data_IF_533037443423
#
_entry.id   IF_533037443423
#
_cell.length_a   1.000
_cell.length_b   1.000
_cell.length_c   1.000
_cell.angle_alpha   90.00
_cell.angle_beta   90.00
_cell.angle_gamma   90.00
#
_symmetry.space_group_name_H-M   'P 1'
#
loop_
_entity.id
_entity.type
_entity.pdbx_description
1 polymer ?
#
# COMPACT_ATOMS: atom_id res chain seq x y z
N UNK A 1 -36.46 -13.40 37.52
CA UNK A 1 -35.41 -12.45 36.97
C UNK A 1 -34.75 -12.76 35.62
N UNK A 2 -35.44 -12.13 34.97
CA UNK A 2 -34.84 -12.64 33.61
C UNK A 2 -33.99 -11.88 33.35
N UNK A 3 -32.76 -12.35 32.61
CA UNK A 3 -31.78 -11.64 32.19
C UNK A 3 -31.73 -11.80 30.78
N UNK A 4 -31.71 -10.65 30.19
CA UNK A 4 -32.11 -9.90 29.14
C UNK A 4 -30.23 -9.72 28.42
N UNK A 5 -29.85 -11.28 27.70
CA UNK A 5 -28.84 -11.44 26.74
C UNK A 5 -28.78 -10.72 25.69
N UNK A 6 -28.91 -9.23 25.13
CA UNK A 6 -28.96 -8.27 23.83
C UNK A 6 -27.77 -8.49 23.45
N UNK A 7 -27.66 -9.92 22.75
CA UNK A 7 -26.64 -9.78 21.57
C UNK A 7 -27.32 -9.33 20.01
N UNK A 8 -27.35 -7.89 19.82
CA UNK A 8 -27.45 -7.25 18.79
C UNK A 8 -26.12 -7.92 17.71
N UNK A 9 -26.36 -8.81 17.06
CA UNK A 9 -25.46 -9.22 15.61
C UNK A 9 -25.23 -7.38 15.19
N UNK A 10 -23.97 -7.62 14.64
CA UNK A 10 -23.54 -6.17 13.98
C UNK A 10 -24.51 -6.30 12.56
N UNK A 11 -24.95 -5.20 12.94
CA UNK A 11 -25.60 -4.53 11.71
C UNK A 11 -24.57 -4.72 10.36
N UNK A 12 -24.85 -5.38 9.25
CA UNK A 12 -24.43 -5.92 8.17
C UNK A 12 -23.52 -4.24 7.62
N UNK A 13 -22.22 -4.88 7.27
CA UNK A 13 -21.50 -3.36 6.96
C UNK A 13 -21.66 -3.50 5.83
N UNK A 14 -22.42 -2.27 5.16
CA UNK A 14 -22.75 -1.99 3.76
C UNK A 14 -21.54 -1.63 2.50
N UNK A 15 -20.52 -1.77 3.06
CA UNK A 15 -19.62 -1.36 2.31
C UNK A 15 -18.21 -1.95 2.71
N UNK A 16 -16.84 -2.46 1.33
CA UNK A 16 -15.83 -3.02 2.21
C UNK A 16 -15.05 -1.53 2.98
N UNK A 17 -15.27 -0.41 2.37
CA UNK A 17 -14.81 0.74 3.52
C UNK A 17 -14.84 1.29 5.16
N UNK A 18 -16.48 0.81 4.90
CA UNK A 18 -16.65 0.38 6.38
C UNK A 18 -16.07 -0.55 7.33
N UNK A 19 -15.91 -1.73 6.68
CA UNK A 19 -14.80 -2.80 7.16
C UNK A 19 -13.41 -2.45 7.47
N UNK A 20 -12.97 -1.52 6.60
CA UNK A 20 -11.19 -1.27 6.34
C UNK A 20 -11.75 -0.44 7.59
N UNK A 21 -11.86 0.95 7.41
CA UNK A 21 -12.44 2.28 8.64
C UNK A 21 -12.36 1.15 9.98
N UNK A 22 -13.12 0.58 10.46
CA UNK A 22 -13.55 -0.32 11.64
C UNK A 22 -12.26 -1.43 12.11
N UNK A 23 -11.79 -1.99 11.56
CA UNK A 23 -10.36 -3.27 11.80
C UNK A 23 -9.59 -1.51 11.92
N UNK A 24 -9.37 -0.86 11.29
CA UNK A 24 -8.18 0.45 11.96
C UNK A 24 -8.63 1.24 13.38
N UNK A 25 -9.88 1.16 13.63
CA UNK A 25 -10.29 1.99 14.88
C UNK A 25 -10.55 0.81 15.81
N UNK A 26 -10.45 -0.33 15.83
CA UNK A 26 -10.31 -1.39 16.95
C UNK A 26 -9.70 -2.63 17.21
N UNK A 27 -8.57 -2.49 17.62
CA UNK A 27 -7.68 -3.84 17.86
C UNK A 27 -8.46 -5.05 18.56
N UNK A 28 -9.65 -5.27 18.22
CA UNK A 28 -10.73 -6.74 18.24
C UNK A 28 -10.70 -7.72 18.24
N UNK A 29 -10.28 -8.81 18.79
CA UNK A 29 -9.93 -10.60 18.28
C UNK A 29 -10.98 -10.67 17.78
N UNK A 30 -12.13 -10.46 18.29
CA UNK A 30 -13.01 -10.77 17.27
C UNK A 30 -13.69 -10.31 15.81
N UNK A 31 -13.09 -9.18 15.07
CA UNK A 31 -12.86 -9.24 14.31
C UNK A 31 -11.91 -9.54 13.11
N UNK A 32 -10.79 -10.06 13.82
CA UNK A 32 -10.02 -10.85 13.13
C UNK A 32 -10.69 -12.77 12.80
N UNK A 33 -11.43 -13.10 13.69
CA UNK A 33 -12.05 -14.46 13.38
C UNK A 33 -13.07 -14.20 12.00
N UNK A 34 -13.91 -12.72 11.91
CA UNK A 34 -14.87 -12.52 11.08
C UNK A 34 -13.95 -12.46 9.95
N UNK A 35 -13.10 -11.48 9.19
CA UNK A 35 -11.82 -11.70 8.47
C UNK A 35 -11.94 -12.90 7.95
N UNK A 36 -11.22 -13.67 8.97
CA UNK A 36 -10.48 -14.90 8.83
C UNK A 36 -11.69 -15.87 8.07
N UNK A 37 -12.67 -16.11 8.52
CA UNK A 37 -14.31 -16.84 8.26
C UNK A 37 -14.34 -16.41 6.69
N UNK A 38 -14.63 -14.84 6.84
CA UNK A 38 -15.25 -14.07 5.08
C UNK A 38 -13.80 -14.77 4.37
N UNK A 39 -12.94 -14.61 4.19
CA UNK A 39 -11.70 -15.08 3.94
C UNK A 39 -11.40 -16.39 3.23
N UNK A 40 -11.49 -17.26 4.36
CA UNK A 40 -11.38 -18.96 4.32
C UNK A 40 -12.89 -19.23 3.59
N UNK A 41 -14.00 -19.12 3.25
CA UNK A 41 -15.01 -18.69 2.81
C UNK A 41 -14.78 -19.28 0.82
N UNK A 42 -14.34 -17.87 1.05
CA UNK A 42 -14.36 -17.34 -0.61
C UNK A 42 -12.70 -17.88 -1.48
N UNK A 43 -11.99 -18.36 -0.28
CA UNK A 43 -10.75 -18.54 -1.44
C UNK A 43 -10.06 -19.86 -1.17
N UNK A 44 -10.81 -21.33 -0.71
CA UNK A 44 -10.60 -22.49 -0.42
C UNK A 44 -10.94 -22.90 -1.76
N UNK A 45 -10.48 -22.54 -2.05
CA UNK A 45 -9.79 -23.51 -3.77
C UNK A 45 -8.39 -24.00 -3.77
N UNK A 46 -8.13 -24.67 -3.08
CA UNK A 46 -6.54 -24.85 -2.76
C UNK A 46 -6.06 -26.41 -3.55
N UNK A 47 -4.84 -24.66 -4.36
CA UNK A 47 -4.07 -26.27 -5.30
C UNK A 47 -3.48 -26.77 -4.34
N UNK A 48 -3.41 -27.71 -3.63
CA UNK A 48 -2.48 -28.81 -2.28
C UNK A 48 -1.11 -29.05 -3.30
N UNK A 49 -0.92 -28.91 -4.13
CA UNK A 49 0.39 -28.95 -4.54
C UNK A 49 1.14 -27.34 -4.22
N UNK A 50 0.83 -26.39 -5.00
CA UNK A 50 0.74 -25.30 -4.75
C UNK A 50 1.40 -25.21 -2.91
N UNK A 51 0.50 -25.65 -2.30
CA UNK A 51 0.53 -25.28 -0.79
C UNK A 51 1.45 -26.59 -0.07
N UNK A 52 2.07 -27.60 -0.60
CA UNK A 52 3.28 -28.03 -0.65
C UNK A 52 4.19 -27.82 -1.05
N UNK A 53 4.67 -27.22 -2.39
CA UNK A 53 5.57 -26.43 -3.17
C UNK A 53 6.09 -25.15 -1.82
N UNK A 54 4.62 -24.38 -1.29
CA UNK A 54 5.26 -23.44 -0.53
C UNK A 54 5.97 -23.67 0.87
N UNK A 55 5.05 -24.73 1.30
CA UNK A 55 5.65 -25.17 2.89
C UNK A 55 7.08 -26.04 2.56
N UNK A 56 7.38 -25.99 1.66
CA UNK A 56 8.85 -26.72 1.31
C UNK A 56 10.11 -25.59 1.02
N UNK A 57 9.18 -24.62 0.59
CA UNK A 57 10.18 -23.23 0.46
C UNK A 57 9.94 -22.95 2.05
N UNK A 58 9.30 -22.61 3.05
CA UNK A 58 9.23 -22.43 4.27
C UNK A 58 10.36 -22.94 4.95
N UNK A 59 10.27 -24.39 4.53
CA UNK A 59 11.24 -24.85 5.34
C UNK A 59 12.79 -24.81 4.96
N UNK A 60 13.38 -24.32 3.59
CA UNK A 60 14.38 -24.66 3.32
C UNK A 60 14.85 -22.90 3.32
N UNK A 61 14.03 -22.02 3.99
CA UNK A 61 14.12 -20.44 4.65
C UNK A 61 13.77 -19.82 5.63
N UNK A 62 13.76 -21.29 6.51
CA UNK A 62 13.15 -20.99 7.90
C UNK A 62 12.98 -19.78 8.90
N UNK A 63 14.04 -18.49 8.35
CA UNK A 63 14.40 -17.46 9.16
C UNK A 63 14.12 -16.06 7.83
N UNK A 64 13.69 -16.42 7.04
CA UNK A 64 12.55 -15.25 5.89
C UNK A 64 11.28 -15.29 6.02
N UNK A 65 10.84 -14.15 6.44
CA UNK A 65 9.73 -13.53 6.13
C UNK A 65 8.78 -13.47 4.81
N UNK A 66 10.05 -13.23 3.90
CA UNK A 66 9.30 -12.83 2.22
C UNK A 66 10.12 -13.73 1.76
N UNK A 67 9.46 -15.17 0.87
CA UNK A 67 10.62 -16.30 0.41
C UNK A 67 10.08 -16.19 -0.92
N UNK A 68 10.71 -15.98 -2.39
CA UNK A 68 10.36 -15.99 -3.86
C UNK A 68 10.42 -17.58 -3.75
N UNK A 69 9.58 -18.08 -4.33
CA UNK A 69 9.81 -19.66 -5.13
C UNK A 69 9.44 -19.91 -6.57
N UNK A 70 9.23 -20.96 -7.24
CA UNK A 70 8.96 -21.06 -8.32
C UNK A 70 8.39 -22.22 -8.40
N UNK A 71 6.90 -22.33 -8.98
CA UNK A 71 6.06 -23.23 -9.46
C UNK A 71 5.25 -23.47 -10.43
N UNK A 72 5.68 -24.86 -11.72
CA UNK A 72 5.27 -24.43 -12.71
C UNK A 72 5.65 -23.41 -13.62
N UNK A 73 6.59 -22.85 -13.54
CA UNK A 73 7.62 -21.71 -14.32
C UNK A 73 7.09 -20.67 -13.81
N UNK A 74 5.99 -19.95 -13.13
CA UNK A 74 5.35 -19.05 -12.33
C UNK A 74 5.88 -18.84 -11.12
N UNK A 75 6.51 -17.38 -11.18
CA UNK A 75 7.26 -17.13 -10.04
C UNK A 75 6.01 -16.32 -8.94
N UNK A 76 6.06 -16.61 -7.94
CA UNK A 76 5.72 -16.58 -6.39
C UNK A 76 6.29 -15.77 -5.34
N UNK A 77 5.99 -15.16 -4.30
CA UNK A 77 6.69 -14.95 -3.15
C UNK A 77 5.42 -15.19 -1.65
N UNK A 78 5.81 -15.88 -0.92
CA UNK A 78 5.69 -16.21 0.05
C UNK A 78 5.52 -15.05 1.20
N UNK A 79 4.67 -14.89 1.62
CA UNK A 79 4.92 -13.61 3.08
C UNK A 79 4.38 -14.17 4.27
N UNK A 80 5.23 -14.75 5.19
CA UNK A 80 4.88 -15.50 6.17
C UNK A 80 4.00 -14.24 7.43
N UNK A 81 3.43 -15.04 8.89
CA UNK A 81 3.14 -14.40 9.57
C UNK A 81 4.48 -14.51 10.58
N UNK A 82 5.30 -13.54 10.57
CA UNK A 82 6.52 -13.70 12.01
C UNK A 82 6.66 -12.05 12.46
N UNK A 83 6.78 -12.02 13.63
CA UNK A 83 7.06 -11.46 14.48
C UNK A 83 8.67 -10.86 14.30
N UNK A 84 8.61 -9.49 14.03
CA UNK A 84 9.97 -8.63 13.49
C UNK A 84 11.13 -8.60 15.27
N UNK A 85 10.48 -9.11 16.10
CA UNK A 85 11.37 -9.23 16.74
C UNK A 85 12.22 -7.59 17.64
N UNK A 86 11.62 -6.28 16.91
CA UNK A 86 11.36 -4.88 17.16
C UNK A 86 10.46 -4.69 17.77
N UNK A 87 10.23 -4.70 19.06
CA UNK A 87 8.36 -4.08 20.06
C UNK A 87 9.21 -2.66 19.78
N UNK A 88 8.41 -1.79 18.81
CA UNK A 88 7.99 -0.76 18.77
C UNK A 88 6.76 -0.44 19.21
N UNK A 89 6.47 0.84 20.46
CA UNK A 89 5.42 0.65 20.81
C UNK A 89 4.22 1.16 20.22
N UNK A 90 4.84 1.76 18.32
CA UNK A 90 3.59 1.89 17.52
C UNK A 90 3.00 0.66 16.85
N UNK A 91 3.51 -0.47 16.89
CA UNK A 91 3.34 -1.50 15.61
C UNK A 91 1.89 -2.00 16.13
N UNK A 92 1.16 -2.37 14.68
CA UNK A 92 0.20 -3.13 15.04
C UNK A 92 0.69 -4.94 15.35
N UNK A 93 -0.39 -5.64 16.36
CA UNK A 93 0.74 -7.15 16.66
C UNK A 93 0.67 -7.86 15.25
N UNK A 94 1.83 -8.61 15.44
CA UNK A 94 1.47 -9.67 13.68
C UNK A 94 0.69 -9.99 13.46
N UNK A 95 0.24 -10.64 13.84
CA UNK A 95 -1.43 -10.81 13.57
C UNK A 95 -2.38 -10.14 13.02
N UNK A 96 -2.45 -8.84 13.47
CA UNK A 96 -3.44 -8.25 13.52
C UNK A 96 -2.68 -6.78 11.77
N UNK A 97 -1.03 -7.29 11.76
CA UNK A 97 -1.28 -6.62 10.47
C UNK A 97 -1.29 -7.43 9.59
N UNK A 98 -0.69 -9.01 9.26
CA UNK A 98 -1.12 -9.73 8.69
C UNK A 98 -2.28 -10.19 7.89
N UNK A 99 -3.28 -10.13 9.12
CA UNK A 99 -4.83 -10.35 8.39
C UNK A 99 -4.95 -9.00 7.89
N UNK A 100 -5.03 -8.15 8.21
CA UNK A 100 -5.00 -6.48 7.72
C UNK A 100 -4.57 -6.46 5.98
N UNK A 101 -3.36 -7.24 5.73
CA UNK A 101 -3.34 -6.98 4.49
C UNK A 101 -3.58 -8.02 3.48
N UNK A 102 -3.66 -9.15 4.21
CA UNK A 102 -4.57 -9.98 3.30
C UNK A 102 -5.96 -9.26 2.85
N UNK A 103 -6.56 -8.93 3.68
CA UNK A 103 -7.85 -8.36 3.53
C UNK A 103 -8.00 -7.30 2.48
N UNK A 104 -6.62 -6.53 2.71
CA UNK A 104 -7.10 -5.41 1.62
C UNK A 104 -6.24 -5.53 -0.03
N UNK A 105 -5.70 -6.59 0.14
CA UNK A 105 -5.33 -7.05 -1.26
C UNK A 105 -6.54 -7.39 -1.95
N UNK A 106 -7.26 -8.16 -0.95
CA UNK A 106 -8.05 -9.04 -1.53
C UNK A 106 -9.45 -8.26 -2.23
N UNK A 107 -9.52 -7.15 -1.15
CA UNK A 107 -11.15 -5.92 -1.25
C UNK A 107 -10.73 -5.46 -2.49
N UNK A 108 -9.34 -4.98 -2.49
CA UNK A 108 -8.66 -4.29 -3.98
C UNK A 108 -9.06 -4.63 -4.97
N UNK A 109 -8.01 -6.12 -5.48
CA UNK A 109 -8.76 -7.05 -6.54
C UNK A 109 -9.87 -7.28 -6.63
N UNK A 110 -11.13 -6.93 -5.91
CA UNK A 110 -12.20 -7.70 -6.58
C UNK A 110 -12.92 -5.94 -6.72
N UNK A 111 -12.44 -5.00 -6.04
CA UNK A 111 -12.46 -3.80 -7.20
C UNK A 111 -11.59 -3.19 -8.31
N UNK A 112 -10.75 -2.94 -8.29
CA UNK A 112 -9.62 -3.22 -9.47
C UNK A 112 -7.99 -3.77 -9.14
N UNK A 113 -7.58 -4.46 -9.73
CA UNK A 113 -6.64 -5.29 -10.22
C UNK A 113 -5.09 -4.70 -9.48
N UNK A 114 -5.05 -4.11 -8.28
CA UNK A 114 -4.27 -3.05 -8.30
C UNK A 114 -2.72 -3.38 -6.75
N UNK A 115 -3.69 -4.55 -6.50
CA UNK A 115 -2.92 -5.38 -5.72
C UNK A 115 -2.20 -6.56 -6.27
N UNK A 116 -0.90 -7.15 -5.36
CA UNK A 116 -0.78 -8.91 -5.59
C UNK A 116 -1.92 -9.81 -5.86
N UNK A 117 -1.99 -10.62 -6.71
CA UNK A 117 -2.77 -11.80 -6.51
C UNK A 117 -3.06 -12.70 -5.57
N UNK A 118 -3.27 -12.62 -4.62
CA UNK A 118 -3.42 -13.56 -3.97
C UNK A 118 -3.89 -15.17 -4.30
N UNK A 119 -3.00 -15.92 -4.40
CA UNK A 119 -3.20 -17.31 -4.92
C UNK A 119 -3.58 -18.36 -4.08
N UNK A 120 -2.69 -18.15 -2.50
CA UNK A 120 -3.22 -19.23 -1.44
C UNK A 120 -2.88 -18.06 -0.02
N UNK A 121 -4.05 -18.37 0.71
CA UNK A 121 -3.69 -17.80 2.03
C UNK A 121 -4.32 -18.85 2.83
N UNK A 122 -3.08 -18.94 3.91
CA UNK A 122 -3.27 -19.99 5.03
C UNK A 122 -3.12 -19.08 6.51
N UNK A 123 -3.19 -19.88 7.55
CA UNK A 123 -3.03 -19.37 8.97
C UNK A 123 -1.80 -18.28 9.38
N UNK A 124 -0.97 -19.04 8.50
CA UNK A 124 0.22 -18.55 8.96
C UNK A 124 1.28 -17.74 7.33
N UNK A 125 0.75 -17.69 6.53
CA UNK A 125 1.50 -17.31 5.37
C UNK A 125 0.12 -16.83 4.05
N UNK A 126 1.11 -15.58 3.30
CA UNK A 126 -0.30 -15.70 2.07
C UNK A 126 1.33 -15.66 0.69
N UNK A 127 0.63 -16.46 -0.10
CA UNK A 127 1.46 -16.99 -1.18
C UNK A 127 0.71 -15.84 -2.33
N UNK A 128 1.53 -15.23 -3.00
CA UNK A 128 0.84 -14.02 -4.35
C UNK A 128 2.08 -14.22 -5.28
N UNK A 129 1.33 -13.78 -6.54
CA UNK A 129 2.10 -13.62 -7.70
C UNK A 129 3.04 -12.71 -7.88
N UNK A 130 4.46 -13.32 -8.89
CA UNK A 130 5.34 -12.04 -9.03
C UNK A 130 4.55 -10.79 -9.95
N UNK A 131 4.65 -9.80 -9.62
CA UNK A 131 4.31 -8.72 -10.23
C UNK A 131 5.16 -7.80 -10.92
N UNK A 132 6.14 -7.98 -10.86
CA UNK A 132 6.95 -7.38 -11.56
C UNK A 132 8.15 -6.64 -11.08
N UNK A 133 9.02 -5.55 -11.19
CA UNK A 133 9.94 -4.93 -10.81
C UNK A 133 9.76 -3.18 -10.46
N UNK A 134 10.16 -3.29 -9.37
CA UNK A 134 10.23 -2.04 -8.69
C UNK A 134 10.27 -0.97 -9.23
N UNK A 135 9.39 0.04 -8.80
CA UNK A 135 9.63 1.42 -9.69
C UNK A 135 11.02 2.18 -9.22
N UNK A 136 11.61 2.00 -8.43
CA UNK A 136 12.88 1.93 -7.67
C UNK A 136 13.93 1.42 -8.53
N UNK A 137 13.92 0.56 -9.29
CA UNK A 137 14.67 -0.75 -9.99
C UNK A 137 14.53 -0.25 -11.55
N UNK A 138 13.22 0.38 -11.91
CA UNK A 138 12.66 0.69 -12.94
C UNK A 138 13.92 1.34 -13.57
N UNK A 139 13.75 2.84 -12.90
CA UNK A 139 14.07 3.85 -13.10
C UNK A 139 15.64 4.14 -13.51
N UNK A 140 16.14 3.18 -12.58
CA UNK A 140 17.87 3.29 -12.41
C UNK A 140 17.97 2.04 -13.85
N UNK A 141 17.21 1.71 -14.74
CA UNK A 141 17.84 0.48 -15.69
C UNK A 141 17.53 0.89 -16.80
N UNK A 142 16.47 2.39 -16.92
CA UNK A 142 15.75 2.26 -18.41
C UNK A 142 15.94 3.84 -18.45
N UNK A 143 16.28 4.35 -19.71
CA UNK A 143 16.30 5.72 -19.88
C UNK A 143 14.86 6.77 -19.12
N UNK A 144 15.12 7.89 -19.13
CA UNK A 144 13.94 8.91 -18.39
C UNK A 144 12.74 8.56 -19.40
N UNK A 145 12.86 8.68 -20.41
CA UNK A 145 11.92 8.76 -22.01
C UNK A 145 11.36 7.21 -21.71
N UNK A 146 11.91 5.89 -21.30
CA UNK A 146 10.74 4.82 -21.16
C UNK A 146 10.25 4.87 -19.94
N UNK A 147 11.31 5.65 -19.01
CA UNK A 147 10.08 5.79 -17.65
C UNK A 147 9.25 6.65 -17.51
N UNK A 148 9.15 7.23 -18.23
CA UNK A 148 8.44 8.56 -18.03
C UNK A 148 6.41 8.01 -18.50
N UNK A 149 6.79 7.01 -19.07
CA UNK A 149 5.25 5.95 -19.13
C UNK A 149 4.81 5.39 -18.26
N UNK A 150 5.68 4.97 -17.70
CA UNK A 150 5.86 3.76 -16.41
C UNK A 150 5.66 4.86 -15.51
N UNK A 151 5.85 5.95 -15.09
CA UNK A 151 5.83 6.90 -14.06
C UNK A 151 3.56 7.45 -13.95
N UNK A 152 3.80 8.03 -15.23
CA UNK A 152 2.86 8.08 -15.75
C UNK A 152 1.32 6.83 -15.00
N UNK A 153 1.65 5.84 -15.71
CA UNK A 153 0.70 4.77 -15.23
C UNK A 153 0.68 4.61 -14.00
N UNK A 154 1.99 4.47 -13.10
CA UNK A 154 2.13 4.48 -11.21
C UNK A 154 0.97 5.45 -10.54
N UNK A 155 1.25 7.06 -11.49
CA UNK A 155 0.22 8.03 -10.89
C UNK A 155 -1.37 7.95 -11.45
N UNK A 156 -1.07 7.28 -12.14
CA UNK A 156 -2.73 6.80 -12.85
C UNK A 156 -3.56 5.71 -12.16
N UNK A 157 -2.64 4.49 -11.49
CA UNK A 157 -2.89 3.68 -10.45
C UNK A 157 -3.46 3.94 -9.55
N UNK A 158 -2.57 4.78 -9.31
CA UNK A 158 -2.82 5.50 -7.32
C UNK A 158 -3.94 6.08 -7.66
N UNK A 159 -4.59 7.26 -8.76
CA UNK A 159 -6.08 8.00 -9.00
C UNK A 159 -6.79 7.15 -8.77
N UNK A 160 -6.61 5.71 -10.15
CA UNK A 160 -7.58 4.90 -9.89
C UNK A 160 -7.83 4.13 -8.48
N UNK A 161 -6.96 3.80 -8.15
CA UNK A 161 -7.38 3.23 -6.35
C UNK A 161 -8.10 4.22 -5.57
N UNK A 162 -7.62 5.25 -5.47
CA UNK A 162 -8.22 6.38 -4.62
C UNK A 162 -9.88 6.83 -5.00
N UNK A 163 -10.07 6.58 -6.66
CA UNK A 163 -11.49 6.76 -7.13
C UNK A 163 -12.54 5.90 -6.79
N UNK A 164 -11.99 4.78 -6.42
CA UNK A 164 -12.51 3.42 -6.14
C UNK A 164 -12.47 3.55 -4.35
N UNK A 165 -12.07 4.67 -3.71
CA UNK A 165 -12.56 5.04 -2.18
C UNK A 165 -11.35 3.95 -1.50
N UNK A 166 -9.95 3.35 -1.97
CA UNK A 166 -9.34 3.15 -1.15
C UNK A 166 -8.57 3.83 -0.93
N UNK A 167 -7.21 3.16 -0.11
CA UNK A 167 -5.98 3.75 -0.04
C UNK A 167 -4.88 2.83 0.28
N UNK A 168 -3.66 3.01 0.01
CA UNK A 168 -2.54 1.90 0.59
C UNK A 168 -2.48 2.09 1.69
N UNK A 169 -2.06 3.61 2.13
CA UNK A 169 -1.40 4.04 3.54
C UNK A 169 0.14 4.39 3.36
N UNK A 170 1.10 3.70 2.68
CA UNK A 170 2.67 4.47 2.04
C UNK A 170 2.83 4.02 0.86
N UNK A 171 2.11 4.36 -0.16
CA UNK A 171 2.94 3.92 -1.94
C UNK A 171 3.76 4.30 -1.81
N UNK A 172 5.12 4.06 -1.48
CA UNK A 172 6.31 4.36 -1.96
C UNK A 172 6.87 3.69 -2.93
N UNK A 173 7.50 4.34 -4.24
CA UNK A 173 8.13 4.09 -5.35
C UNK A 173 9.02 2.54 -5.31
N UNK A 174 9.28 2.33 -4.11
CA UNK A 174 10.12 0.77 -4.29
C UNK A 174 8.80 -0.16 -3.98
N UNK A 175 7.81 0.01 -3.31
CA UNK A 175 6.65 -1.23 -2.53
C UNK A 175 5.39 -0.69 -3.90
N UNK A 176 6.39 0.04 -5.54
CA UNK A 176 5.49 -0.07 -6.75
C UNK A 176 5.98 -0.70 -7.57
N UNK A 177 5.46 -1.91 -8.11
CA UNK A 177 6.31 -2.73 -9.20
C UNK A 177 5.64 -2.25 -10.63
N UNK A 178 6.09 -2.82 -11.77
CA UNK A 178 6.09 -2.37 -13.15
C UNK A 178 6.29 -3.92 -13.99
N UNK A 179 5.20 -4.72 -14.31
CA UNK A 179 5.16 -5.99 -14.93
C UNK A 179 4.75 -5.49 -16.30
N UNK A 180 6.37 -5.60 -16.86
CA UNK A 180 7.07 -5.07 -18.61
C UNK A 180 5.61 -5.71 -19.25
N UNK A 181 5.42 -6.52 -19.19
CA UNK A 181 4.57 -7.43 -20.64
C UNK A 181 3.36 -7.29 -20.43
N UNK A 182 2.71 -7.25 -19.05
CA UNK A 182 1.34 -6.38 -19.10
C UNK A 182 1.32 -5.27 -18.95
N UNK A 183 2.07 -4.46 -19.09
CA UNK A 183 2.23 -3.40 -19.02
C UNK A 183 1.34 -2.50 -17.49
N UNK A 184 1.86 -3.02 -16.47
CA UNK A 184 0.62 -3.13 -15.33
C UNK A 184 1.39 -2.63 -13.93
N UNK A 185 0.90 -1.81 -13.56
CA UNK A 185 1.02 -1.54 -11.87
C UNK A 185 0.79 -2.20 -10.68
N UNK A 186 1.33 -2.09 -9.95
CA UNK A 186 1.00 -2.80 -8.80
C UNK A 186 1.50 -2.60 -7.39
N UNK A 187 1.06 -2.05 -6.46
CA UNK A 187 0.76 -1.81 -5.13
C UNK A 187 1.26 -2.90 -4.01
N UNK A 188 2.75 -3.03 -3.82
CA UNK A 188 3.38 -3.85 -2.69
C UNK A 188 2.60 -3.47 -1.50
N UNK A 189 3.11 -4.32 0.04
CA UNK A 189 3.20 -4.14 1.13
C UNK A 189 2.09 -3.08 2.03
N UNK A 190 1.15 -4.25 1.87
CA UNK A 190 -1.01 -3.51 2.19
C UNK A 190 -0.64 -2.88 3.54
N UNK A 191 0.44 -3.80 4.73
CA UNK A 191 0.14 -3.52 6.18
C UNK A 191 0.31 -2.31 6.43
N UNK A 192 0.50 -1.29 5.74
CA UNK A 192 0.87 0.02 6.39
C UNK A 192 -0.34 0.76 7.39
N UNK A 193 -0.73 1.29 8.10
CA UNK A 193 -1.48 2.25 8.62
C UNK A 193 -1.22 3.93 8.06
N UNK A 194 -2.44 4.41 7.86
CA UNK A 194 -2.41 5.80 8.02
C UNK A 194 -1.98 6.66 9.27
N UNK A 195 -1.13 7.66 8.80
CA UNK A 195 -1.01 8.11 10.33
C UNK A 195 -2.27 8.97 11.16
N UNK A 196 -2.17 8.73 12.39
CA UNK A 196 -3.28 9.40 13.38
C UNK A 196 -3.39 10.85 12.75
N UNK A 197 -3.56 11.44 11.39
CA UNK A 197 -3.84 12.62 11.24
C UNK A 197 -5.94 13.12 10.92
N UNK A 198 -6.08 13.99 11.42
CA UNK A 198 -7.52 14.60 10.73
C UNK A 198 -7.67 14.58 9.79
N UNK A 199 -6.52 14.30 8.81
CA UNK A 199 -6.60 14.64 7.02
C UNK A 199 -7.34 13.00 6.44
N UNK A 200 -7.67 13.09 5.48
CA UNK A 200 -8.28 11.99 4.35
C UNK A 200 -7.09 11.14 4.37
N UNK A 201 -7.41 10.08 4.12
CA UNK A 201 -6.10 9.02 3.98
C UNK A 201 -5.69 8.93 2.71
N UNK A 202 -6.41 9.09 1.47
CA UNK A 202 -6.10 9.20 0.43
C UNK A 202 -4.99 10.57 0.06
N UNK A 203 -5.55 12.19 0.37
CA UNK A 203 -4.72 13.10 0.47
C UNK A 203 -2.59 12.36 1.13
N UNK A 204 -3.18 11.75 2.33
CA UNK A 204 -1.69 11.18 3.18
C UNK A 204 -1.08 10.90 2.10
N UNK A 205 -1.24 9.69 1.40
CA UNK A 205 -1.56 8.50 0.36
C UNK A 205 -0.44 9.84 -1.05
N UNK A 206 -1.43 10.02 -1.32
CA UNK A 206 -0.36 11.16 -2.61
C UNK A 206 0.19 11.93 -2.24
N UNK A 207 0.42 12.31 -0.87
CA UNK A 207 1.49 13.46 -0.82
C UNK A 207 2.93 12.24 0.18
N UNK A 208 3.22 10.97 0.28
CA UNK A 208 3.56 10.63 0.70
C UNK A 208 3.84 9.81 -0.74
N UNK A 209 3.51 8.93 -1.35
CA UNK A 209 4.10 8.79 -3.41
C UNK A 209 5.23 9.95 -3.82
N UNK A 210 4.49 10.69 -3.55
CA UNK A 210 5.24 12.18 -3.72
C UNK A 210 6.77 12.32 -3.03
N UNK A 211 6.42 12.36 -1.70
CA UNK A 211 7.54 12.00 -1.18
C UNK A 211 8.10 10.90 -1.31
N UNK A 212 7.93 10.22 -1.53
CA UNK A 212 8.58 8.26 -1.87
C UNK A 212 9.62 8.55 -3.00
N UNK A 213 9.38 9.70 -4.09
CA UNK A 213 9.89 10.21 -5.08
C UNK A 213 10.85 10.84 -4.60
N UNK A 214 10.86 11.75 -3.90
CA UNK A 214 11.89 12.61 -3.50
C UNK A 214 12.58 12.39 -2.98
N UNK A 215 12.78 11.03 -2.04
CA UNK A 215 13.61 10.67 -1.34
C UNK A 215 14.80 9.75 -2.01
N UNK A 216 14.31 9.26 -3.37
CA UNK A 216 15.31 9.24 -3.77
C UNK A 216 16.76 9.78 -4.67
N UNK A 217 17.88 9.57 -4.85
CA UNK A 217 18.58 10.78 -5.63
C UNK A 217 18.03 10.94 -7.44
N UNK A 218 17.21 9.82 -6.94
CA UNK A 218 16.72 10.01 -9.25
C UNK A 218 15.22 8.91 -8.57
N UNK A 219 13.78 9.49 -8.93
CA UNK A 219 13.93 10.11 -10.47
C UNK A 219 14.14 11.27 -10.55
N UNK A 220 14.28 11.59 -11.67
CA UNK A 220 14.56 12.73 -12.31
C UNK A 220 12.97 13.96 -11.74
N UNK A 221 12.82 15.20 -12.18
CA UNK A 221 11.42 16.08 -11.66
C UNK A 221 10.44 15.64 -13.05
N UNK A 222 11.21 14.98 -14.34
CA UNK A 222 10.41 15.17 -15.25
C UNK A 222 9.63 13.59 -15.48
N UNK A 223 10.29 12.21 -14.08
CA UNK A 223 9.30 11.66 -13.96
C UNK A 223 8.11 11.81 -12.76
N UNK A 224 8.45 12.72 -12.39
CA UNK A 224 7.97 13.31 -10.84
C UNK A 224 6.69 13.88 -11.37
N UNK A 225 6.52 14.69 -12.25
CA UNK A 225 6.05 15.65 -13.49
C UNK A 225 4.97 14.48 -14.25
N UNK A 226 5.72 13.21 -14.93
CA UNK A 226 4.77 12.70 -15.49
C UNK A 226 3.50 11.44 -14.67
N UNK A 227 4.72 11.29 -13.30
CA UNK A 227 3.73 10.53 -12.55
C UNK A 227 2.48 11.36 -11.61
N UNK A 228 2.64 12.79 -11.64
CA UNK A 228 1.38 14.16 -11.15
C UNK A 228 0.44 13.90 -12.38
N UNK A 229 1.19 14.04 -13.82
CA UNK A 229 0.10 13.94 -14.83
C UNK A 229 -0.78 12.94 -14.76
N UNK A 230 0.03 11.45 -14.74
CA UNK A 230 -1.29 10.30 -14.45
C UNK A 230 -2.14 10.69 -13.51
N UNK A 231 -1.72 10.65 -12.02
CA UNK A 231 -2.70 10.80 -11.03
C UNK A 231 -3.69 11.95 -11.79
N UNK A 232 -3.67 13.48 -12.23
CA UNK A 232 -4.21 13.90 -12.88
C UNK A 232 -4.76 14.13 -13.90
N UNK A 233 -4.71 13.00 -14.68
CA UNK A 233 -5.68 12.47 -15.67
C UNK A 233 -7.08 12.03 -15.81
N UNK A 234 -7.16 11.87 -14.33
CA UNK A 234 -8.22 11.41 -13.58
C UNK A 234 -8.95 12.72 -13.07
N UNK A 235 -10.20 13.28 -13.68
CA UNK A 235 -10.95 14.54 -13.28
C UNK A 235 -11.56 14.51 -11.74
N UNK A 236 -11.77 13.47 -11.47
CA UNK A 236 -12.14 12.78 -10.25
C UNK A 236 -11.03 13.18 -9.37
N UNK A 237 -9.61 13.08 -9.30
CA UNK A 237 -8.52 13.28 -8.70
C UNK A 237 -8.23 14.43 -8.15
N UNK A 238 -8.63 15.78 -9.31
CA UNK A 238 -7.81 17.00 -9.32
C UNK A 238 -7.92 17.26 -8.38
N UNK A 239 -9.32 17.32 -7.50
CA UNK A 239 -9.51 18.24 -6.40
C UNK A 239 -9.03 17.37 -5.15
N UNK A 240 -8.51 16.32 -4.87
CA UNK A 240 -7.20 16.00 -4.11
C UNK A 240 -5.86 16.37 -4.06
N UNK A 241 -5.50 16.89 -5.24
CA UNK A 241 -3.90 17.38 -5.16
C UNK A 241 -4.48 18.66 -4.37
N UNK A 242 -5.56 19.39 -4.82
CA UNK A 242 -6.33 20.58 -4.07
C UNK A 242 -5.92 20.56 -2.36
N UNK A 243 -6.78 19.31 -1.76
CA UNK A 243 -6.71 18.34 -0.46
C UNK A 243 -4.49 18.94 0.28
N UNK A 244 -4.12 18.04 -0.97
CA UNK A 244 -3.10 17.85 -0.56
C UNK A 244 -1.69 19.73 -0.47
N UNK A 245 -2.38 20.24 -0.90
CA UNK A 245 -2.28 21.65 -0.80
C UNK A 245 -2.47 22.28 0.54
N UNK A 246 -4.19 22.02 0.92
CA UNK A 246 -4.43 22.80 2.19
C UNK A 246 -3.97 22.03 3.26
N UNK A 247 -3.77 20.61 2.89
CA UNK A 247 -2.62 19.70 4.40
C UNK A 247 -1.30 20.34 4.60
N UNK A 248 -0.88 20.48 3.72
CA UNK A 248 0.54 21.20 3.55
C UNK A 248 0.16 23.24 4.35
N UNK A 249 -0.20 23.70 3.71
CA UNK A 249 -0.39 24.81 4.51
C UNK A 249 -1.25 24.73 5.84
N UNK A 250 -2.08 23.70 6.01
CA UNK A 250 -2.56 23.82 7.57
C UNK A 250 -1.80 23.17 8.81
N UNK A 251 -0.64 22.60 8.14
CA UNK A 251 0.67 21.80 9.00
C UNK A 251 1.57 22.81 8.53
N UNK A 252 1.75 24.07 8.37
CA UNK A 252 3.06 25.03 8.31
C UNK A 252 4.21 24.82 9.36
N UNK A 253 3.33 24.74 9.78
CA UNK A 253 4.45 25.28 11.00
C UNK A 253 5.38 24.09 11.11
N UNK A 254 4.93 22.55 10.62
CA UNK A 254 5.86 21.28 11.04
C UNK A 254 6.55 21.48 9.65
N UNK A 255 5.94 21.94 8.77
CA UNK A 255 6.79 22.24 7.48
C UNK A 255 7.72 23.14 7.36
N UNK A 256 7.37 23.70 7.97
CA UNK A 256 8.42 25.47 8.17
C UNK A 256 10.00 24.34 9.06
N UNK A 257 9.25 23.75 10.07
CA UNK A 257 10.76 23.31 11.17
C UNK A 257 10.85 22.23 9.93
N UNK A 258 10.84 21.22 9.25
CA UNK A 258 11.31 20.46 8.33
C UNK A 258 12.20 21.62 7.28
N UNK A 259 11.68 22.62 6.95
CA UNK A 259 13.23 23.24 6.19
C UNK A 259 14.03 23.64 6.78
N UNK A 260 13.83 24.05 7.58
CA UNK A 260 15.37 24.28 8.73
C UNK A 260 15.44 23.11 9.30
N UNK A 261 15.38 22.02 9.08
CA UNK A 261 15.74 20.91 9.21
C UNK A 261 17.05 20.27 8.15
N UNK A 262 15.72 19.99 6.28
CA UNK A 262 16.78 19.98 5.87
C UNK A 262 17.93 20.19 5.29
N UNK A 263 18.05 21.38 6.07
CA UNK A 263 19.98 21.98 5.87
C UNK A 263 20.58 20.83 6.53
N UNK A 264 20.33 20.04 7.51
CA UNK A 264 20.97 18.71 7.51
C UNK A 264 21.41 17.30 6.47
N UNK A 265 21.00 17.62 5.44
CA UNK A 265 20.67 16.79 4.84
C UNK A 265 19.89 14.89 4.92
N UNK A 266 19.20 15.09 6.02
CA UNK A 266 18.58 13.81 6.57
C UNK A 266 17.43 13.66 5.65
N UNK A 267 17.84 12.80 4.90
CA UNK A 267 16.85 12.63 3.96
C UNK A 267 15.45 12.41 3.73
N UNK A 268 15.14 12.16 4.81
CA UNK A 268 13.20 11.72 5.36
C UNK A 268 12.82 13.52 5.44
N UNK A 269 13.61 14.43 5.95
CA UNK A 269 13.36 15.40 6.49
C UNK A 269 13.40 16.64 5.02
N UNK A 270 14.46 16.33 4.07
CA UNK A 270 14.84 16.70 2.82
C UNK A 270 13.77 16.82 1.85
N UNK A 271 13.39 15.23 1.41
CA UNK A 271 12.01 14.84 0.79
C UNK A 271 10.87 15.12 1.50
N UNK A 272 10.81 15.31 2.58
CA UNK A 272 9.16 16.26 2.95
C UNK A 272 8.94 17.82 2.78
N UNK A 273 10.18 18.75 2.70
CA UNK A 273 10.67 19.59 2.69
C UNK A 273 10.21 19.85 1.10
N UNK A 274 11.22 19.02 0.14
CA UNK A 274 11.07 19.32 -1.37
C UNK A 274 9.80 18.65 -1.79
N UNK A 275 9.33 18.19 -1.38
CA UNK A 275 7.71 17.44 -1.81
C UNK A 275 6.66 18.69 -1.31
N UNK A 276 6.79 19.39 0.14
CA UNK A 276 5.87 20.39 -0.22
C UNK A 276 5.98 21.90 -1.14
N UNK A 277 7.55 21.59 -1.22
CA UNK A 277 8.28 23.33 -1.94
C UNK A 277 7.68 22.88 -3.33
N UNK A 278 7.50 21.53 -3.97
CA UNK A 278 7.35 20.86 -5.40
C UNK A 278 5.09 21.02 -5.40
N UNK A 279 4.74 20.75 -4.17
CA UNK A 279 3.44 20.58 -4.62
C UNK A 279 2.55 22.15 -4.63
N UNK A 280 3.48 22.86 -3.76
CA UNK A 280 3.26 24.57 -3.22
C UNK A 280 3.54 25.46 -5.01
N UNK A 281 4.43 25.37 -5.68
CA UNK A 281 4.57 25.43 -7.09
C UNK A 281 3.97 25.19 -8.00
N UNK A 282 3.49 24.11 -7.96
CA UNK A 282 2.82 23.45 -9.29
C UNK A 282 2.06 24.24 -9.46
N UNK A 283 1.91 24.93 -10.69
CA UNK A 283 1.14 25.69 -10.87
C UNK A 283 -0.61 25.11 -11.45
N UNK A 284 -1.45 25.66 -11.04
CA UNK A 284 -3.45 24.56 -11.41
C UNK A 284 -2.95 24.82 -12.94
N UNK A 285 -2.56 23.66 -13.27
CA UNK A 285 -2.29 23.01 -14.55
C UNK A 285 -3.85 23.14 -14.89
#
# INVERSE_FOLDING_TARGET
MAVNSSNTAPQLMKSCNDILLFIDRKNSPVYTEFILIYVKERYIMLDKKLKSAALLAIEKNAQRRVIPFIYNDINYYIKRRMSNGRNTFAKSSPDTAFYREAYKMLSVNEAVPLAPPVVLLCDDFIVTEDTGTPLQVVAKRLSVEESKNIFFNAGHALATLHSHGFWHGRPAIRDITWHGQEQKITFLDWENKVPFLKTDPQTIDLFLFLQSCFREEWPTNELIDSAVSGYLSLPSEKERFADVRAFIQDHSRIFAVCRVLSVFHWIDVLSVDMTASYVMNLSDK
#
